data_IF_498553947412
#
_entry.id   IF_498553947412
#
_cell.length_a   1.000
_cell.length_b   1.000
_cell.length_c   1.000
_cell.angle_alpha   90.00
_cell.angle_beta   90.00
_cell.angle_gamma   90.00
#
_symmetry.space_group_name_H-M   'P 1'
#
loop_
_entity.id
_entity.type
_entity.pdbx_description
1 polymer ?
#
# COMPACT_ATOMS: atom_id res chain seq x y z
N UNK A 1 -15.82 -24.19 -4.78
CA UNK A 1 -16.21 -22.71 -4.48
C UNK A 1 -16.19 -21.62 -5.56
N UNK A 2 -17.20 -21.12 -6.16
CA UNK A 2 -17.45 -19.72 -7.01
C UNK A 2 -16.24 -19.05 -6.88
N UNK A 3 -15.85 -18.68 -8.11
CA UNK A 3 -14.29 -17.40 -7.91
C UNK A 3 -15.47 -15.75 -7.96
N UNK A 4 -15.42 -14.82 -6.70
CA UNK A 4 -15.88 -13.79 -7.38
C UNK A 4 -15.32 -13.27 -8.43
N UNK A 5 -15.27 -12.40 -9.12
CA UNK A 5 -14.64 -12.27 -10.63
C UNK A 5 -16.01 -10.56 -11.29
N UNK A 6 -16.34 -10.64 -10.59
CA UNK A 6 -17.42 -8.97 -10.93
C UNK A 6 -16.82 -7.88 -10.94
N UNK A 7 -15.51 -7.65 -10.68
CA UNK A 7 -15.01 -6.33 -10.39
C UNK A 7 -13.96 -6.71 -11.81
N UNK A 8 -13.69 -7.57 -12.57
CA UNK A 8 -13.28 -8.09 -13.27
C UNK A 8 -13.87 -7.83 -15.12
N UNK A 9 -15.01 -7.25 -14.75
CA UNK A 9 -15.88 -7.34 -16.26
C UNK A 9 -15.42 -6.31 -16.93
N UNK A 10 -14.34 -5.64 -17.01
CA UNK A 10 -13.44 -4.91 -18.35
C UNK A 10 -11.73 -5.19 -18.58
N UNK A 11 -11.71 -6.46 -17.92
CA UNK A 11 -10.68 -7.13 -17.97
C UNK A 11 -10.30 -7.76 -19.69
N UNK A 12 -9.47 -7.69 -19.69
CA UNK A 12 -8.45 -8.21 -21.21
C UNK A 12 -9.25 -9.56 -21.38
N UNK A 13 -10.02 -9.35 -23.10
CA UNK A 13 -10.02 -11.35 -23.29
C UNK A 13 -8.91 -11.75 -23.53
N UNK A 14 -7.90 -11.42 -23.57
CA UNK A 14 -6.59 -12.89 -23.61
C UNK A 14 -6.03 -13.00 -22.28
N UNK A 15 -6.56 -12.07 -21.15
CA UNK A 15 -5.91 -12.99 -19.64
C UNK A 15 -7.12 -13.83 -19.15
N UNK A 16 -6.17 -14.51 -18.63
CA UNK A 16 -6.73 -15.94 -17.76
C UNK A 16 -7.08 -15.50 -16.29
N UNK A 17 -8.41 -16.05 -16.19
CA UNK A 17 -9.05 -15.25 -14.21
C UNK A 17 -8.43 -16.40 -13.60
N UNK A 18 -7.47 -16.44 -13.14
CA UNK A 18 -6.80 -17.54 -11.47
C UNK A 18 -7.50 -17.87 -10.49
N UNK A 19 -7.72 -19.21 -9.73
CA UNK A 19 -7.95 -18.60 -8.41
C UNK A 19 -6.29 -18.78 -7.77
N UNK A 20 -6.31 -17.44 -6.69
CA UNK A 20 -5.19 -17.02 -6.29
C UNK A 20 -4.44 -18.38 -5.37
N UNK A 21 -4.73 -19.30 -4.60
CA UNK A 21 -4.37 -20.45 -4.47
C UNK A 21 -3.64 -21.12 -5.44
N UNK A 22 -3.53 -20.58 -6.64
CA UNK A 22 -2.39 -21.19 -7.34
C UNK A 22 -1.18 -20.34 -7.38
N UNK A 23 -1.82 -19.38 -7.10
CA UNK A 23 -0.39 -18.30 -7.54
C UNK A 23 0.59 -17.72 -6.34
N UNK A 24 -0.44 -17.87 -5.17
CA UNK A 24 0.07 -17.72 -3.70
C UNK A 24 -0.26 -18.92 -2.70
N UNK A 25 0.60 -19.19 -1.91
CA UNK A 25 0.72 -19.42 -0.48
C UNK A 25 0.82 -18.62 0.22
N UNK A 26 0.09 -19.27 1.40
CA UNK A 26 0.16 -18.91 2.95
C UNK A 26 1.15 -19.09 3.87
N UNK A 27 2.18 -17.94 4.25
CA UNK A 27 3.31 -18.35 4.86
C UNK A 27 2.82 -19.05 6.53
N UNK A 28 3.35 -19.64 7.02
CA UNK A 28 3.40 -20.36 8.30
C UNK A 28 4.52 -20.32 9.51
N UNK A 29 5.61 -19.60 8.52
CA UNK A 29 6.84 -19.33 9.14
C UNK A 29 6.92 -18.21 10.10
N UNK A 30 7.80 -18.91 11.76
CA UNK A 30 7.75 -18.04 12.75
C UNK A 30 8.69 -17.18 12.11
N UNK A 31 8.82 -15.91 13.02
CA UNK A 31 9.83 -15.03 12.92
C UNK A 31 11.06 -15.65 13.49
N UNK A 32 12.18 -15.04 12.75
CA UNK A 32 13.94 -15.06 13.13
C UNK A 32 14.30 -14.36 14.00
N UNK A 33 15.41 -14.39 15.27
CA UNK A 33 15.76 -13.37 16.12
C UNK A 33 16.11 -12.07 15.27
N UNK A 34 16.72 -12.27 14.49
CA UNK A 34 17.28 -11.78 13.37
C UNK A 34 16.18 -10.22 12.63
N UNK A 35 14.79 -10.85 12.54
CA UNK A 35 13.81 -10.03 12.03
C UNK A 35 13.38 -9.06 12.47
N UNK A 36 13.67 -8.04 12.22
CA UNK A 36 13.37 -6.08 12.15
C UNK A 36 11.75 -6.74 12.21
N UNK A 37 10.94 -5.85 13.08
CA UNK A 37 9.63 -5.07 12.88
C UNK A 37 9.17 -4.59 11.72
N UNK A 38 8.27 -5.05 11.43
CA UNK A 38 7.68 -4.27 9.92
C UNK A 38 5.85 -4.27 10.08
N UNK A 39 5.88 -2.66 9.99
CA UNK A 39 4.63 -2.11 9.96
C UNK A 39 3.73 -1.96 8.11
N UNK A 40 2.88 -2.99 8.55
CA UNK A 40 2.03 -2.37 6.81
C UNK A 40 1.37 -1.16 6.80
N UNK A 41 1.71 -0.54 5.97
CA UNK A 41 0.87 1.11 5.74
C UNK A 41 0.26 0.97 4.05
N UNK A 42 -0.75 1.61 4.00
CA UNK A 42 -1.56 2.04 3.10
C UNK A 42 -0.61 2.76 2.06
N UNK A 43 0.03 3.74 2.72
CA UNK A 43 0.71 4.91 2.22
C UNK A 43 1.99 4.44 1.93
N UNK A 44 2.86 3.66 2.71
CA UNK A 44 3.96 3.22 2.54
C UNK A 44 4.84 2.14 2.18
N UNK A 45 3.32 0.88 2.25
CA UNK A 45 3.28 -0.16 1.94
C UNK A 45 4.27 -0.93 2.92
N UNK A 46 4.92 -2.12 2.84
CA UNK A 46 5.59 -2.40 4.23
C UNK A 46 6.59 -2.26 4.27
N UNK A 47 7.15 -1.15 5.40
CA UNK A 47 8.35 -1.14 5.91
C UNK A 47 8.93 -0.91 7.11
N UNK A 48 10.10 -1.23 8.02
CA UNK A 48 10.54 -1.23 8.93
C UNK A 48 9.72 -0.27 9.83
N UNK A 49 9.29 -0.72 11.02
CA UNK A 49 8.90 0.05 11.87
C UNK A 49 9.36 1.57 12.38
N UNK A 50 10.80 1.22 12.73
CA UNK A 50 11.40 2.30 13.10
C UNK A 50 11.15 3.50 12.35
N UNK A 51 11.14 3.38 10.80
CA UNK A 51 11.07 4.00 9.60
C UNK A 51 9.79 4.41 9.10
N UNK A 52 8.84 3.86 9.58
CA UNK A 52 7.75 4.66 9.89
C UNK A 52 7.60 5.53 11.23
N UNK A 53 7.74 5.01 12.52
CA UNK A 53 8.06 5.91 13.42
C UNK A 53 8.43 7.42 13.09
N UNK A 54 9.61 7.87 12.06
CA UNK A 54 10.59 8.52 11.89
C UNK A 54 9.38 9.26 11.07
N UNK A 55 9.17 8.88 10.10
CA UNK A 55 8.42 9.59 8.37
C UNK A 55 7.18 10.25 9.22
N UNK A 56 5.91 9.16 10.22
CA UNK A 56 4.96 9.90 10.58
C UNK A 56 5.32 10.58 11.36
N UNK A 57 6.15 10.81 12.69
CA UNK A 57 5.94 11.06 14.14
C UNK A 57 4.90 10.16 14.91
N UNK A 58 4.29 9.07 14.25
CA UNK A 58 3.48 8.61 14.98
C UNK A 58 4.42 7.27 15.55
N UNK A 59 3.67 7.03 17.17
CA UNK A 59 4.06 5.77 18.08
C UNK A 59 3.23 4.62 17.23
N UNK A 60 4.17 3.98 16.93
CA UNK A 60 3.35 2.35 16.80
C UNK A 60 3.68 1.53 18.06
N UNK A 61 2.28 1.33 18.65
CA UNK A 61 2.41 0.16 19.86
C UNK A 61 3.07 -0.99 19.44
N UNK A 62 4.17 -1.14 19.91
CA UNK A 62 4.68 -2.39 20.11
C UNK A 62 3.84 -3.72 21.21
N UNK A 63 3.25 -4.42 20.54
CA UNK A 63 2.58 -5.58 21.02
C UNK A 63 3.45 -6.40 21.74
N UNK A 64 4.29 -6.53 22.78
CA UNK A 64 5.28 -7.35 23.30
C UNK A 64 4.54 -8.70 23.77
N UNK A 65 3.80 -8.46 24.38
CA UNK A 65 3.05 -9.88 24.21
C UNK A 65 2.49 -10.71 23.49
N UNK A 66 3.22 -11.54 23.36
CA UNK A 66 3.28 -12.82 21.83
C UNK A 66 4.28 -12.57 21.12
N UNK A 67 5.62 -11.75 21.46
CA UNK A 67 6.66 -11.09 20.08
C UNK A 67 7.22 -12.91 19.76
N UNK A 68 6.96 -13.83 20.75
CA UNK A 68 7.53 -15.36 20.08
C UNK A 68 6.47 -15.93 19.39
N UNK A 69 5.94 -15.19 18.76
CA UNK A 69 4.17 -16.06 17.43
C UNK A 69 4.60 -15.16 16.45
N UNK A 70 5.23 -14.21 16.22
CA UNK A 70 5.01 -13.08 14.91
C UNK A 70 5.51 -13.85 13.76
N UNK A 71 4.59 -14.07 12.47
CA UNK A 71 5.38 -14.44 11.07
C UNK A 71 6.49 -13.65 10.80
N UNK A 72 7.06 -14.40 10.12
CA UNK A 72 8.83 -14.14 9.41
C UNK A 72 7.81 -13.95 7.97
N UNK A 73 8.50 -12.58 6.98
CA UNK A 73 8.13 -11.88 6.16
C UNK A 73 9.77 -11.87 5.20
N UNK A 74 9.57 -12.03 4.02
CA UNK A 74 10.75 -12.19 2.66
C UNK A 74 10.41 -10.78 1.99
N UNK A 75 11.24 -10.31 1.45
CA UNK A 75 10.91 -9.80 0.08
C UNK A 75 9.99 -10.34 -1.04
N UNK A 76 9.37 -9.57 -1.43
CA UNK A 76 7.96 -9.83 -2.44
C UNK A 76 7.03 -10.37 -1.43
N UNK A 77 6.74 -10.83 -0.15
CA UNK A 77 5.93 -11.59 -0.05
C UNK A 77 4.43 -10.20 0.34
N UNK A 78 3.38 -10.57 0.47
CA UNK A 78 2.22 -10.06 0.30
C UNK A 78 1.61 -9.79 2.07
N UNK A 79 1.13 -8.78 2.06
CA UNK A 79 0.64 -9.01 3.99
C UNK A 79 -0.76 -7.92 4.08
N UNK A 80 -1.86 -9.52 4.16
CA UNK A 80 -3.35 -9.27 4.96
C UNK A 80 -2.93 -8.54 6.11
N UNK A 81 -3.53 -7.22 6.17
CA UNK A 81 -3.38 -7.09 7.69
C UNK A 81 -5.01 -6.23 8.05
N UNK A 82 -4.98 -5.59 8.98
CA UNK A 82 -6.49 -5.63 9.46
C UNK A 82 -7.06 -4.47 9.26
N UNK A 83 -6.92 -3.61 8.16
CA UNK A 83 -7.70 -2.70 7.49
C UNK A 83 -7.21 -3.03 5.94
N UNK A 84 -6.81 -4.44 5.34
CA UNK A 84 -6.74 -4.59 3.80
C UNK A 84 -8.05 -4.56 3.16
N UNK A 85 -9.16 -4.20 3.81
CA UNK A 85 -10.54 -4.39 3.29
C UNK A 85 -10.54 -2.90 3.09
N UNK A 86 -9.51 -1.48 3.18
CA UNK A 86 -10.03 -0.11 2.93
C UNK A 86 -8.54 -0.07 2.06
N UNK A 87 -7.88 -1.09 2.19
CA UNK A 87 -6.03 -0.16 1.35
C UNK A 87 -6.06 -1.21 0.37
N UNK A 88 -6.78 -2.35 0.48
CA UNK A 88 -5.83 -3.61 -0.15
C UNK A 88 -4.82 -4.20 0.62
N UNK A 89 -4.46 -4.96 0.13
CA UNK A 89 -2.97 -5.99 0.43
C UNK A 89 -2.03 -5.47 0.15
N UNK A 90 -0.81 -5.42 1.25
CA UNK A 90 0.30 -4.66 1.53
C UNK A 90 1.79 -5.43 0.34
N UNK A 91 2.41 -5.14 -0.25
CA UNK A 91 3.75 -5.95 -0.75
C UNK A 91 4.49 -4.87 0.01
N UNK A 92 5.61 -6.57 0.51
CA UNK A 92 7.06 -6.29 1.47
C UNK A 92 8.03 -5.99 0.37
N UNK A 93 8.70 -5.23 0.43
CA UNK A 93 10.24 -5.21 0.14
C UNK A 93 11.57 -5.63 0.71
N UNK A 94 11.22 -5.81 2.27
CA UNK A 94 12.08 -6.05 3.53
C UNK A 94 11.76 -7.87 3.90
N UNK A 95 12.80 -7.95 4.03
CA UNK A 95 12.71 -8.96 5.44
C UNK A 95 12.43 -8.67 6.91
N UNK A 96 11.64 -9.41 7.99
CA UNK A 96 11.47 -8.85 8.76
C UNK A 96 10.04 -9.83 9.47
N UNK A 97 9.28 -9.15 10.27
CA UNK A 97 8.11 -9.96 10.76
C UNK A 97 7.08 -8.84 11.20
N UNK A 98 6.10 -9.34 11.05
CA UNK A 98 4.92 -9.24 11.51
C UNK A 98 3.78 -9.80 12.68
N UNK A 99 2.98 -8.72 12.78
CA UNK A 99 1.78 -9.48 14.04
C UNK A 99 1.36 -11.18 13.47
N UNK A 100 1.20 -11.71 14.00
CA UNK A 100 0.66 -13.36 13.95
C UNK A 100 -0.90 -12.68 13.31
N UNK A 101 -1.55 -12.14 14.14
CA UNK A 101 -3.01 -11.61 13.19
C UNK A 101 -3.04 -11.80 12.05
N UNK A 102 -2.02 -10.71 11.10
CA UNK A 102 -1.90 -11.25 9.77
C UNK A 102 -1.53 -12.52 9.07
N UNK A 103 -1.78 -12.39 7.89
CA UNK A 103 -1.48 -13.32 6.33
C UNK A 103 -0.87 -12.75 5.77
N UNK A 104 0.53 -13.67 5.72
CA UNK A 104 1.72 -13.45 4.95
C UNK A 104 1.62 -14.31 4.10
N UNK A 105 1.69 -13.82 2.37
CA UNK A 105 1.47 -14.39 1.31
C UNK A 105 2.54 -15.32 0.38
N UNK A 106 2.97 -15.95 0.42
CA UNK A 106 4.60 -16.07 -0.66
C UNK A 106 3.71 -15.94 -1.87
N UNK A 107 4.35 -15.53 -2.66
CA UNK A 107 3.96 -15.94 -4.68
C UNK A 107 4.91 -16.66 -4.94
N UNK A 108 4.25 -17.34 -5.97
CA UNK A 108 5.13 -18.72 -6.48
C UNK A 108 5.75 -17.60 -7.81
N UNK A 109 6.53 -18.25 -8.75
CA UNK A 109 7.39 -18.05 -9.91
C UNK A 109 6.17 -17.80 -11.11
N UNK A 110 5.17 -17.89 -11.15
CA UNK A 110 3.66 -17.53 -12.38
C UNK A 110 3.73 -15.93 -12.20
N UNK A 111 4.37 -15.28 -11.07
CA UNK A 111 3.54 -13.63 -11.28
C UNK A 111 4.56 -12.80 -10.34
N UNK A 112 4.92 -11.96 -11.56
CA UNK A 112 5.52 -10.68 -11.27
C UNK A 112 4.50 -10.02 -9.89
N UNK A 113 5.61 -9.67 -9.05
CA UNK A 113 4.81 -8.80 -7.31
C UNK A 113 5.25 -7.72 -7.79
N UNK A 114 5.59 -6.70 -8.55
CA UNK A 114 5.77 -5.60 -8.97
C UNK A 114 4.16 -5.39 -9.58
N UNK A 115 3.52 -6.02 -10.83
CA UNK A 115 2.45 -6.11 -10.85
C UNK A 115 0.94 -6.37 -10.02
N UNK A 116 1.40 -7.39 -8.98
CA UNK A 116 0.52 -8.02 -8.42
C UNK A 116 0.09 -6.68 -6.71
N UNK A 117 1.28 -6.09 -6.96
CA UNK A 117 1.12 -4.86 -5.96
C UNK A 117 0.16 -3.59 -6.37
N UNK A 118 0.08 -3.85 -7.44
CA UNK A 118 -1.29 -3.07 -8.16
C UNK A 118 -2.39 -3.43 -8.22
N UNK A 119 -2.34 -4.81 -8.48
CA UNK A 119 -3.91 -4.97 -8.88
C UNK A 119 -4.72 -5.63 -7.10
N UNK A 120 -3.58 -5.87 -6.20
CA UNK A 120 -4.25 -5.99 -4.72
C UNK A 120 -4.65 -4.81 -4.28
N UNK A 121 -4.13 -3.65 -5.09
CA UNK A 121 -4.35 -1.90 -4.54
C UNK A 121 -5.38 -1.69 -5.39
N UNK A 122 -5.62 -2.20 -6.56
CA UNK A 122 -7.01 -1.55 -7.11
C UNK A 122 -8.33 -1.45 -6.25
N UNK A 123 -9.07 -0.48 -7.16
CA UNK A 123 -10.52 -0.48 -6.35
C UNK A 123 -11.26 -1.31 -6.33
N UNK A 124 -11.54 -1.96 -7.89
CA UNK A 124 -11.97 -2.99 -7.98
C UNK A 124 -11.58 -4.18 -6.83
N UNK A 125 -10.80 -4.48 -6.70
CA UNK A 125 -10.36 -5.43 -5.95
C UNK A 125 -10.49 -5.28 -4.29
N UNK A 126 -10.43 -4.13 -3.61
CA UNK A 126 -10.43 -3.63 -2.46
C UNK A 126 -11.85 -3.50 -2.17
N UNK A 127 -13.21 -3.29 -3.48
CA UNK A 127 -14.21 -3.46 -2.96
C UNK A 127 -14.45 -4.69 -2.86
N UNK A 128 -14.21 -5.93 -3.87
CA UNK A 128 -14.49 -7.49 -3.71
C UNK A 128 -14.32 -8.05 -2.74
N UNK A 129 -12.77 -7.76 -2.17
CA UNK A 129 -12.36 -8.09 -0.79
C UNK A 129 -13.06 -7.10 0.48
N UNK A 130 -13.86 -6.37 0.21
CA UNK A 130 -14.64 -5.74 1.47
C UNK A 130 -15.72 -6.58 1.48
N UNK A 131 -16.49 -6.85 0.41
CA UNK A 131 -17.48 -7.51 -0.21
C UNK A 131 -17.63 -8.94 0.63
N UNK A 132 -16.23 -9.43 0.94
CA UNK A 132 -16.31 -11.34 1.74
C UNK A 132 -16.04 -10.45 3.51
N UNK A 133 -16.61 -9.20 3.75
CA UNK A 133 -16.26 -9.02 5.03
C UNK A 133 -17.74 -8.27 5.63
N UNK A 134 -19.16 -8.97 5.05
CA UNK A 134 -20.14 -8.72 5.40
C UNK A 134 -20.42 -8.13 7.01
N UNK A 135 -19.59 -8.53 7.75
CA UNK A 135 -19.90 -8.54 9.55
C UNK A 135 -18.49 -8.07 9.96
N UNK A 136 -17.38 -7.36 10.00
CA UNK A 136 -16.46 -7.44 10.55
C UNK A 136 -16.86 -6.17 11.29
N UNK A 137 -16.75 -6.59 13.11
CA UNK A 137 -15.89 -6.13 14.31
C UNK A 137 -14.65 -5.68 14.10
N UNK A 138 -14.35 -4.42 14.48
CA UNK A 138 -13.71 -3.41 14.18
C UNK A 138 -12.10 -4.39 15.08
N UNK A 139 -11.45 -4.85 14.19
CA UNK A 139 -10.07 -5.42 14.95
C UNK A 139 -10.02 -6.88 14.02
N UNK A 140 -10.69 -7.29 13.32
CA UNK A 140 -10.67 -8.94 12.72
C UNK A 140 -9.79 -8.25 11.30
N UNK A 141 -9.05 -9.53 11.17
CA UNK A 141 -8.07 -9.32 9.95
C UNK A 141 -9.03 -10.37 8.76
N UNK A 142 -8.96 -10.05 7.52
CA UNK A 142 -9.57 -11.05 6.62
C UNK A 142 -8.44 -12.18 6.49
N UNK A 143 -9.11 -13.46 6.46
CA UNK A 143 -8.63 -14.43 6.28
C UNK A 143 -7.53 -14.64 5.18
N UNK A 144 -7.06 -15.59 4.77
CA UNK A 144 -6.94 -16.64 3.67
C UNK A 144 -7.96 -17.07 2.75
N UNK A 145 -8.77 -17.90 3.49
CA UNK A 145 -10.18 -17.89 2.63
C UNK A 145 -10.57 -17.06 1.57
N UNK A 146 -11.05 -16.02 2.62
CA UNK A 146 -11.46 -14.35 2.07
C UNK A 146 -11.11 -14.29 0.85
N UNK A 147 -9.60 -14.48 1.16
CA UNK A 147 -8.84 -13.50 -0.46
C UNK A 147 -8.77 -14.74 -1.17
N UNK A 148 -8.39 -16.21 -1.26
CA UNK A 148 -8.71 -17.04 -2.17
C UNK A 148 -9.60 -17.06 -3.00
N UNK A 149 -11.53 -16.58 -2.45
CA UNK A 149 -12.59 -16.58 -3.09
C UNK A 149 -12.90 -15.47 -4.11
N UNK A 150 -11.60 -14.77 -4.10
CA UNK A 150 -11.62 -13.62 -4.92
C UNK A 150 -10.74 -13.99 -6.29
N UNK A 151 -11.46 -14.13 -7.33
CA UNK A 151 -10.39 -14.22 -8.76
C UNK A 151 -9.09 -13.27 -8.89
N UNK A 152 -8.30 -13.58 -9.59
CA UNK A 152 -7.09 -13.03 -10.42
C UNK A 152 -7.01 -12.71 -11.35
N UNK A 153 -6.85 -11.86 -12.22
CA UNK A 153 -6.25 -11.34 -13.69
C UNK A 153 -5.07 -12.09 -13.80
N UNK A 154 -4.70 -12.94 -14.99
CA UNK A 154 -2.99 -13.80 -14.44
C UNK A 154 -3.12 -13.15 -16.69
N UNK A 155 -2.29 -12.41 -16.55
CA UNK A 155 -1.43 -11.85 -18.06
C UNK A 155 -0.65 -12.78 -18.16
N UNK A 156 0.58 -13.04 -19.30
CA UNK A 156 1.33 -13.79 -19.51
C UNK A 156 2.95 -13.43 -18.36
N UNK A 157 3.41 -13.72 -18.20
CA UNK A 157 4.75 -13.20 -17.20
C UNK A 157 5.22 -11.74 -18.05
N UNK A 158 5.88 -12.02 -19.46
CA UNK A 158 6.22 -10.85 -20.14
C UNK A 158 5.04 -9.64 -19.86
N UNK A 159 3.80 -9.60 -19.73
CA UNK A 159 2.97 -8.39 -20.14
C UNK A 159 2.69 -8.11 -18.71
N UNK A 160 3.20 -9.18 -17.39
CA UNK A 160 3.01 -8.52 -16.20
C UNK A 160 4.23 -7.82 -16.12
N UNK A 161 5.31 -8.42 -16.47
CA UNK A 161 6.77 -7.25 -15.86
C UNK A 161 6.36 -5.60 -17.08
N UNK A 162 6.07 -5.62 -18.58
CA UNK A 162 5.56 -4.98 -19.05
C UNK A 162 4.88 -3.86 -18.51
N UNK A 163 3.82 -4.21 -17.89
CA UNK A 163 3.07 -3.30 -16.80
C UNK A 163 3.41 -2.67 -15.91
N UNK A 164 4.22 -3.59 -14.72
CA UNK A 164 4.92 -3.57 -13.72
C UNK A 164 5.67 -2.18 -13.79
N UNK A 165 5.70 -2.29 -15.30
CA UNK A 165 7.60 -1.22 -15.56
C UNK A 165 6.48 -0.36 -15.67
N UNK A 166 5.60 -0.06 -16.70
CA UNK A 166 4.59 1.21 -17.15
C UNK A 166 3.89 1.83 -16.15
N UNK A 167 3.63 1.34 -14.95
CA UNK A 167 2.82 1.11 -14.11
C UNK A 167 3.50 2.17 -13.11
N UNK A 168 4.73 1.64 -12.75
CA UNK A 168 5.83 2.21 -12.07
C UNK A 168 6.63 3.46 -12.26
N UNK A 169 6.82 3.64 -13.35
CA UNK A 169 6.95 4.60 -14.26
C UNK A 169 6.22 5.81 -14.27
N UNK A 170 4.66 5.81 -14.20
CA UNK A 170 3.73 6.71 -13.99
C UNK A 170 3.75 7.19 -13.08
N UNK A 171 3.23 6.36 -11.89
CA UNK A 171 3.22 6.41 -10.64
C UNK A 171 4.53 7.06 -9.86
N UNK A 172 5.70 6.89 -9.86
CA UNK A 172 6.47 7.75 -9.98
C UNK A 172 6.25 9.18 -10.26
N UNK A 173 6.13 9.65 -11.62
CA UNK A 173 5.99 10.87 -12.40
C UNK A 173 4.92 11.50 -11.67
N UNK A 174 3.42 10.89 -11.57
CA UNK A 174 2.47 11.42 -10.91
C UNK A 174 2.83 11.95 -8.77
N UNK A 175 3.59 11.28 -8.61
CA UNK A 175 3.88 11.58 -6.89
C UNK A 175 4.91 12.38 -6.92
N UNK A 176 5.70 13.00 -8.17
CA UNK A 176 6.73 13.80 -8.24
C UNK A 176 6.42 14.72 -8.21
N UNK A 177 5.14 14.92 -9.23
CA UNK A 177 3.86 16.04 -9.43
C UNK A 177 3.51 16.44 -8.52
N UNK A 178 2.42 15.44 -7.49
CA UNK A 178 2.13 15.92 -6.06
C UNK A 178 2.48 16.65 -5.00
N UNK A 179 4.13 16.08 -5.14
CA UNK A 179 5.52 16.67 -4.48
C UNK A 179 5.08 17.94 -4.57
N UNK A 180 5.58 18.40 -5.69
CA UNK A 180 5.97 19.91 -6.46
C UNK A 180 4.96 20.44 -5.95
N UNK A 181 4.08 19.71 -6.14
CA UNK A 181 2.24 20.82 -5.74
C UNK A 181 2.36 21.17 -3.96
N UNK A 182 2.55 20.26 -3.29
CA UNK A 182 2.86 20.27 -2.02
C UNK A 182 3.74 21.46 -1.19
N UNK A 183 4.96 21.29 -2.16
CA UNK A 183 5.74 22.57 -1.64
C UNK A 183 5.85 23.68 -2.33
N UNK A 184 4.78 23.81 -3.53
CA UNK A 184 4.42 25.13 -3.77
C UNK A 184 3.22 25.95 -3.40
N UNK A 185 1.94 24.95 -3.13
CA UNK A 185 1.55 25.01 -1.38
C UNK A 185 2.27 25.79 -0.59
N UNK A 186 2.73 25.47 0.35
CA UNK A 186 3.81 25.90 1.26
C UNK A 186 4.38 27.15 1.39
N UNK A 187 5.13 27.11 -0.20
CA UNK A 187 5.79 28.46 -0.31
C UNK A 187 4.24 29.92 -0.25
N UNK A 188 3.16 29.71 -1.12
CA UNK A 188 2.26 30.35 -1.17
C UNK A 188 1.85 30.66 0.16
N UNK A 189 1.86 29.80 0.93
CA UNK A 189 1.22 30.27 2.48
C UNK A 189 1.90 31.08 3.16
N UNK A 190 3.51 30.68 2.81
CA UNK A 190 4.69 31.42 3.26
C UNK A 190 4.86 32.90 2.95
N UNK A 191 4.72 33.26 1.67
CA UNK A 191 4.39 33.98 0.80
C UNK A 191 3.39 34.92 1.52
N UNK A 192 2.13 34.45 1.60
CA UNK A 192 1.02 35.37 2.50
C UNK A 192 0.97 35.69 3.77
N UNK A 193 1.30 34.89 4.33
CA UNK A 193 2.29 35.35 5.64
C UNK A 193 3.18 36.45 5.74
N UNK A 194 3.93 36.24 5.02
CA UNK A 194 5.23 37.48 5.02
C UNK A 194 4.25 39.02 4.46
N UNK A 195 3.77 38.34 3.78
CA UNK A 195 2.98 39.56 2.88
C UNK A 195 1.89 40.47 3.98
N UNK A 196 0.98 39.61 4.49
CA UNK A 196 0.32 40.18 5.46
C UNK A 196 1.09 40.89 6.95
N UNK A 197 2.17 40.97 7.20
CA UNK A 197 3.62 41.10 8.08
C UNK A 197 3.96 42.44 7.38
N UNK A 198 4.39 42.35 6.67
CA UNK A 198 5.23 43.77 5.75
C UNK A 198 4.30 44.77 5.35
N UNK A 199 2.86 44.59 4.98
CA UNK A 199 1.66 45.02 5.14
C UNK A 199 1.02 45.64 6.29
N UNK A 200 0.91 45.07 7.25
CA UNK A 200 0.42 45.53 8.79
C UNK A 200 1.73 46.07 9.75
N UNK A 201 2.92 45.81 9.98
CA UNK A 201 3.96 46.62 9.87
C UNK A 201 4.65 47.94 9.36
N UNK A 202 3.78 47.96 8.30
CA UNK A 202 4.62 49.02 7.36
C UNK A 202 5.54 48.92 6.36
N UNK A 203 6.23 48.22 6.49
CA UNK A 203 7.23 47.67 5.35
C UNK A 203 7.20 47.54 4.38
N UNK A 204 5.89 47.04 3.96
CA UNK A 204 5.18 47.32 2.05
C UNK A 204 4.61 48.42 1.99
N UNK A 205 5.50 49.01 1.25
CA UNK A 205 4.21 50.46 0.50
C UNK A 205 3.69 50.42 -1.14
N UNK A 206 2.28 50.14 -1.00
CA UNK A 206 1.48 50.02 -1.86
C UNK A 206 1.67 51.13 -3.08
N UNK A 207 2.10 52.05 -2.74
CA UNK A 207 2.74 53.00 -4.00
C UNK A 207 3.88 52.98 -4.54
N UNK A 208 4.78 51.85 -4.08
CA UNK A 208 6.22 51.88 -4.97
C UNK A 208 6.20 50.88 -5.84
N UNK A 209 5.04 49.92 -5.51
CA UNK A 209 4.31 49.38 -7.27
C UNK A 209 3.62 49.85 -8.29
N UNK A 210 3.59 50.76 -8.57
CA UNK A 210 2.57 51.09 -9.91
C UNK A 210 3.52 51.98 -10.57
N UNK A 211 5.07 51.99 -10.07
CA UNK A 211 5.51 52.65 -11.74
C UNK A 211 6.46 52.04 -12.13
N UNK A 212 5.95 51.22 -12.93
CA UNK A 212 7.45 51.04 -14.20
C UNK A 212 6.11 50.51 -14.95
#
# INVERSE_FOLDING_TARGET
>A
MKLKIEWLSGMSKDWEICNPRTIFVERSEKSWPSDVHLTPSQIYGVIPQAEYMEVTGNKVVLNLTGADNMKHVEPNDFIIHLRSFQGGIEHSRYQGKVSNAYCVLIPNAKIEPRFFRWVLKSSGFIQELSSTTDQMRDGQSIKYEQFVSIGLPLPTLEEQVRLADYLDSRIATIDNVVELKKQQIASFKDFKTSLITSVVTGIYDEKTQGAK
#
